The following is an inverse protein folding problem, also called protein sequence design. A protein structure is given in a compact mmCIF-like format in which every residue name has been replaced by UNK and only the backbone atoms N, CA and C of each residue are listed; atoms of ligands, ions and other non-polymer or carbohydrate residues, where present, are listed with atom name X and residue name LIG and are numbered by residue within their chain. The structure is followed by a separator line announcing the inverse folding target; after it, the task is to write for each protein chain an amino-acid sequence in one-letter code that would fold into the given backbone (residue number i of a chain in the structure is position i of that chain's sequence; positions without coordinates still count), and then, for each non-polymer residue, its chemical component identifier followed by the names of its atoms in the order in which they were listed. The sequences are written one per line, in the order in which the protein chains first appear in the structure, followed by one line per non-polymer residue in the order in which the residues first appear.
data_IF_399868109671
#
_entry.id   IF_399868109671
#
_cell.length_a   1.000
_cell.length_b   1.000
_cell.length_c   1.000
_cell.angle_alpha   90.00
_cell.angle_beta   90.00
_cell.angle_gamma   90.00
#
_symmetry.space_group_name_H-M   'P 1'
#
loop_
_entity.id
_entity.type
_entity.pdbx_description
1 polymer ?
#
# COMPACT_ATOMS: atom_id res chain seq x y z
N UNK A 1 -8.64 -42.72 -20.42
CA UNK A 1 -7.12 -42.20 -20.86
C UNK A 1 -7.37 -41.44 -22.17
N UNK A 2 -6.80 -40.16 -21.94
CA UNK A 2 -7.29 -39.00 -23.20
C UNK A 2 -6.41 -39.89 -24.82
N UNK A 3 -6.57 -40.22 -25.85
CA UNK A 3 -6.18 -40.77 -26.85
C UNK A 3 -5.21 -39.85 -27.88
N UNK A 4 -5.76 -38.34 -27.19
CA UNK A 4 -5.91 -37.35 -28.01
C UNK A 4 -4.31 -37.11 -28.20
N UNK A 5 -3.58 -36.66 -27.30
CA UNK A 5 -1.53 -36.42 -27.04
C UNK A 5 -0.77 -37.71 -27.61
N UNK A 6 -1.35 -39.17 -27.20
CA UNK A 6 -0.51 -40.08 -27.56
C UNK A 6 -0.67 -40.91 -28.86
N UNK A 7 -1.61 -40.75 -29.88
CA UNK A 7 -2.29 -41.21 -30.82
C UNK A 7 -1.57 -39.96 -32.19
N UNK A 8 -0.97 -40.90 -32.95
CA UNK A 8 -0.79 -40.69 -34.77
C UNK A 8 -1.91 -40.30 -35.48
N UNK A 9 -2.59 -41.31 -35.17
CA UNK A 9 -4.52 -41.18 -36.06
C UNK A 9 -4.93 -39.69 -36.25
N UNK A 10 -4.15 -38.30 -35.60
CA UNK A 10 -4.78 -37.34 -35.37
C UNK A 10 -3.73 -36.72 -36.88
N UNK A 11 -4.12 -36.88 -38.06
CA UNK A 11 -3.10 -36.16 -39.19
C UNK A 11 -2.95 -34.65 -38.63
N UNK A 12 -2.21 -34.62 -38.50
CA UNK A 12 -1.11 -33.23 -38.20
C UNK A 12 0.25 -33.47 -39.08
N UNK A 13 -0.12 -32.87 -40.32
CA UNK A 13 1.05 -32.87 -41.48
C UNK A 13 2.01 -32.03 -41.32
N UNK A 14 2.45 -31.01 -40.24
CA UNK A 14 3.52 -30.07 -39.60
C UNK A 14 4.05 -31.15 -38.69
N UNK A 15 3.83 -32.25 -38.11
CA UNK A 15 4.55 -33.31 -37.32
C UNK A 15 5.41 -34.06 -37.27
N UNK A 16 5.18 -34.54 -38.97
CA UNK A 16 6.20 -35.20 -39.25
C UNK A 16 5.33 -36.97 -39.29
N UNK A 17 4.47 -37.52 -38.89
CA UNK A 17 3.82 -38.41 -38.40
C UNK A 17 4.18 -38.92 -37.00
N UNK A 18 4.47 -38.19 -36.50
CA UNK A 18 4.65 -37.99 -34.93
C UNK A 18 3.38 -37.63 -33.77
N UNK A 19 3.64 -38.03 -32.99
CA UNK A 19 2.34 -37.68 -32.35
C UNK A 19 2.62 -36.49 -31.31
N UNK A 20 1.43 -35.44 -31.11
CA UNK A 20 1.83 -34.74 -30.34
C UNK A 20 2.41 -34.41 -28.72
N UNK A 21 2.34 -36.12 -28.39
CA UNK A 21 3.48 -36.25 -27.37
C UNK A 21 5.19 -36.28 -27.46
N UNK A 22 5.17 -36.98 -28.86
CA UNK A 22 6.53 -37.41 -29.14
C UNK A 22 7.36 -36.08 -30.01
N UNK A 23 6.61 -35.17 -31.00
CA UNK A 23 7.18 -34.43 -30.89
C UNK A 23 7.54 -33.29 -30.37
N UNK A 24 6.61 -32.74 -29.35
CA UNK A 24 7.14 -31.85 -28.10
C UNK A 24 8.15 -32.61 -27.31
N UNK A 25 8.63 -33.76 -26.99
CA UNK A 25 9.76 -35.05 -26.43
C UNK A 25 10.84 -34.31 -26.72
N UNK A 26 10.33 -34.15 -28.18
CA UNK A 26 11.98 -34.07 -29.42
C UNK A 26 12.26 -32.86 -29.59
N UNK A 27 11.45 -31.95 -28.98
CA UNK A 27 11.66 -30.27 -29.40
C UNK A 27 12.70 -29.73 -28.19
N UNK A 28 14.31 -29.66 -28.90
CA UNK A 28 15.66 -29.24 -27.96
C UNK A 28 15.49 -27.74 -27.73
N UNK A 29 14.24 -26.78 -27.35
CA UNK A 29 14.22 -25.93 -26.58
C UNK A 29 14.46 -25.81 -25.26
N UNK A 30 15.49 -25.61 -25.22
CA UNK A 30 15.85 -25.32 -23.42
C UNK A 30 14.69 -24.94 -22.34
N UNK A 31 14.24 -25.47 -21.81
CA UNK A 31 13.39 -25.12 -20.28
C UNK A 31 14.37 -24.89 -19.36
N UNK A 32 13.62 -23.70 -18.86
CA UNK A 32 14.14 -23.03 -17.15
C UNK A 32 13.10 -23.63 -16.32
N UNK A 33 13.61 -24.18 -15.18
CA UNK A 33 12.40 -24.54 -13.90
C UNK A 33 12.46 -23.14 -13.50
N UNK A 34 10.95 -22.59 -13.13
CA UNK A 34 10.98 -21.73 -12.69
C UNK A 34 10.62 -21.90 -11.15
N UNK A 35 10.97 -21.26 -10.05
CA UNK A 35 10.53 -21.83 -8.50
C UNK A 35 9.20 -21.57 -8.64
N UNK A 36 8.69 -22.85 -7.94
CA UNK A 36 7.60 -23.35 -7.67
C UNK A 36 6.69 -22.12 -6.37
N UNK A 37 7.16 -21.17 -5.55
CA UNK A 37 7.37 -20.00 -4.95
C UNK A 37 7.33 -18.85 -5.88
N UNK A 38 8.10 -18.53 -6.82
CA UNK A 38 7.60 -17.39 -8.21
C UNK A 38 6.15 -18.20 -8.95
N UNK A 39 5.41 -19.16 -8.96
CA UNK A 39 4.36 -19.69 -9.70
C UNK A 39 3.36 -19.47 -9.26
N UNK A 40 3.34 -19.81 -7.85
CA UNK A 40 2.13 -19.69 -7.23
C UNK A 40 1.13 -17.92 -6.99
N UNK A 41 1.85 -17.25 -7.19
CA UNK A 41 1.45 -15.94 -7.18
C UNK A 41 0.42 -15.61 -8.29
N UNK A 42 0.46 -16.23 -9.35
CA UNK A 42 -0.53 -16.18 -10.70
C UNK A 42 -1.27 -17.32 -10.98
N UNK A 43 -1.36 -17.76 -10.08
CA UNK A 43 -2.42 -19.07 -10.11
C UNK A 43 -3.51 -18.19 -8.70
N UNK A 44 -2.90 -17.57 -8.30
CA UNK A 44 -4.22 -17.08 -6.93
C UNK A 44 -5.23 -16.17 -7.87
N UNK A 45 -6.52 -16.76 -7.61
CA UNK A 45 -7.74 -15.76 -7.83
C UNK A 45 -7.66 -14.30 -7.16
N UNK A 46 -8.06 -13.29 -7.66
CA UNK A 46 -7.86 -12.02 -6.56
C UNK A 46 -9.98 -11.75 -6.60
N UNK A 47 -9.89 -11.72 -5.10
CA UNK A 47 -10.99 -11.28 -4.70
C UNK A 47 -11.59 -10.06 -4.89
N UNK A 48 -10.72 -9.42 -5.74
CA UNK A 48 -11.58 -7.63 -6.21
C UNK A 48 -11.95 -6.74 -5.32
N UNK A 49 -11.87 -6.87 -3.75
CA UNK A 49 -12.62 -6.26 -3.12
C UNK A 49 -11.49 -5.52 -1.67
N UNK A 50 -12.03 -4.29 -1.49
CA UNK A 50 -10.91 -3.61 -0.80
C UNK A 50 -11.43 -4.31 0.98
N UNK A 51 -10.56 -4.76 1.49
CA UNK A 51 -11.35 -4.95 2.95
C UNK A 51 -10.11 -4.78 3.91
N UNK A 52 -10.38 -4.30 5.01
CA UNK A 52 -9.92 -3.79 6.33
C UNK A 52 -9.15 -4.60 7.45
N UNK A 53 -8.27 -4.90 7.87
CA UNK A 53 -7.06 -5.91 8.72
C UNK A 53 -8.80 -5.19 9.92
N UNK A 54 -9.10 -6.27 10.72
CA UNK A 54 -9.71 -6.32 12.07
C UNK A 54 -9.30 -6.58 12.99
N UNK A 55 -9.40 -6.56 14.55
CA UNK A 55 -8.55 -7.22 15.92
C UNK A 55 -8.89 -8.92 15.43
N UNK A 56 -9.81 -9.56 14.86
CA UNK A 56 -10.55 -10.61 14.38
C UNK A 56 -9.29 -11.18 13.19
N UNK A 57 -8.52 -10.49 12.43
CA UNK A 57 -7.57 -10.53 11.15
C UNK A 57 -8.40 -10.09 10.03
N UNK A 58 -8.14 -10.66 8.76
CA UNK A 58 -9.19 -9.91 7.91
C UNK A 58 -10.15 -11.03 7.56
N UNK A 59 -11.71 -10.50 6.78
CA UNK A 59 -12.36 -11.46 6.83
C UNK A 59 -12.83 -11.89 5.04
N UNK A 60 -12.79 -13.27 5.10
CA UNK A 60 -13.10 -13.66 3.49
C UNK A 60 -13.79 -14.95 3.57
N UNK A 61 -14.81 -14.91 2.51
CA UNK A 61 -16.41 -15.77 3.09
C UNK A 61 -16.94 -15.92 3.80
N UNK A 62 -17.89 -16.62 4.21
CA UNK A 62 -18.92 -16.86 4.91
C UNK A 62 -18.17 -17.33 6.33
N UNK A 63 -18.33 -15.62 7.29
CA UNK A 63 -17.85 -15.77 8.79
C UNK A 63 -16.45 -16.55 9.26
N UNK A 64 -15.59 -16.60 7.76
CA UNK A 64 -14.16 -16.94 8.19
C UNK A 64 -12.94 -15.71 8.20
N UNK A 65 -12.09 -15.52 9.17
CA UNK A 65 -11.42 -15.08 9.08
C UNK A 65 -10.05 -15.39 8.86
N UNK A 66 -8.67 -14.50 8.93
CA UNK A 66 -7.43 -14.87 8.47
C UNK A 66 -6.61 -14.37 9.03
N UNK A 67 -5.53 -15.18 9.70
CA UNK A 67 -4.36 -14.41 10.82
C UNK A 67 -3.27 -14.49 10.53
N UNK A 68 -2.51 -13.56 10.39
CA UNK A 68 -1.01 -13.98 10.84
C UNK A 68 0.11 -12.80 11.94
N UNK A 69 1.12 -13.12 12.00
CA UNK A 69 1.69 -12.52 13.59
C UNK A 69 2.19 -10.89 12.85
N UNK A 70 2.47 -11.07 11.30
CA UNK A 70 3.09 -9.87 10.94
C UNK A 70 1.49 -8.86 10.60
N UNK A 71 0.35 -8.93 11.00
CA UNK A 71 -0.75 -8.34 10.92
C UNK A 71 -1.27 -7.41 12.23
N UNK A 72 -0.57 -7.94 13.59
CA UNK A 72 -0.55 -7.28 14.95
C UNK A 72 -0.31 -5.90 14.75
N UNK A 73 -1.28 -4.94 15.09
CA UNK A 73 -1.10 -3.30 14.93
C UNK A 73 -1.03 -3.11 13.36
N UNK A 74 -1.37 -3.71 12.14
CA UNK A 74 -2.40 -2.78 11.16
C UNK A 74 -3.90 -3.23 11.40
N UNK A 75 -4.27 -3.30 12.27
CA UNK A 75 -5.73 -2.97 12.09
C UNK A 75 -6.17 -1.69 11.40
N UNK A 76 -7.20 -1.36 10.82
CA UNK A 76 -7.54 -0.57 9.74
C UNK A 76 -6.70 -0.38 8.88
N UNK A 77 -6.19 -1.25 8.21
CA UNK A 77 -5.17 -1.11 7.33
C UNK A 77 -6.00 -2.01 6.16
N UNK A 78 -6.50 -1.41 4.90
CA UNK A 78 -7.01 -1.65 3.73
C UNK A 78 -6.81 -2.59 2.97
N UNK A 79 -6.54 -3.70 2.51
CA UNK A 79 -5.92 -4.78 1.67
C UNK A 79 -6.61 -5.42 0.65
N UNK A 80 -6.32 -6.18 -0.45
CA UNK A 80 -6.46 -6.71 -0.82
C UNK A 80 -6.64 -8.44 -0.81
N UNK A 81 -7.10 -9.60 -1.33
CA UNK A 81 -6.64 -10.82 -0.99
C UNK A 81 -6.48 -11.48 -2.27
N UNK A 82 -5.66 -12.47 -2.70
CA UNK A 82 -5.93 -13.49 -3.28
C UNK A 82 -5.55 -14.55 -3.04
N UNK A 83 -6.04 -15.96 -3.89
CA UNK A 83 -7.02 -17.12 -2.84
C UNK A 83 -6.58 -18.23 -3.94
N UNK A 84 -6.01 -19.32 -3.48
CA UNK A 84 -6.13 -20.36 -4.65
C UNK A 84 -7.86 -21.44 -4.31
N UNK A 85 -8.16 -21.14 -5.71
CA UNK A 85 -9.81 -21.58 -6.02
C UNK A 85 -9.62 -23.28 -5.17
N UNK A 86 -10.61 -23.57 -3.71
CA UNK A 86 -10.49 -24.71 -3.49
C UNK A 86 -9.71 -25.06 -2.28
N UNK A 87 -8.91 -24.24 -2.32
CA UNK A 87 -7.68 -23.91 -0.63
C UNK A 87 -8.11 -22.91 0.14
N UNK A 88 -8.32 -23.13 0.94
CA UNK A 88 -9.42 -22.28 1.91
C UNK A 88 -8.21 -22.00 3.09
N UNK A 89 -7.58 -22.54 3.52
CA UNK A 89 -6.58 -22.54 4.80
C UNK A 89 -5.65 -21.15 4.68
N UNK A 90 -5.72 -20.54 3.92
CA UNK A 90 -4.74 -19.61 3.46
C UNK A 90 -5.22 -18.99 2.10
N UNK A 91 -4.49 -17.32 2.60
CA UNK A 91 -4.87 -16.14 1.48
C UNK A 91 -3.63 -15.08 1.74
N UNK A 92 -3.15 -14.69 0.61
CA UNK A 92 -2.14 -14.06 0.13
C UNK A 92 -2.83 -12.30 0.76
N UNK A 93 -2.36 -11.70 1.08
CA UNK A 93 -2.64 -10.41 1.48
C UNK A 93 -1.72 -9.19 0.89
N UNK A 94 -2.31 -8.35 0.26
CA UNK A 94 -1.62 -7.62 -0.72
C UNK A 94 -2.01 -5.87 0.08
N UNK A 95 -0.91 -4.97 0.08
CA UNK A 95 -1.35 -3.64 0.47
C UNK A 95 -2.53 -3.24 -1.27
N UNK A 96 -3.58 -2.09 -0.56
CA UNK A 96 -4.51 -2.14 -1.60
C UNK A 96 -4.53 -0.87 -2.15
N UNK A 97 -3.63 -0.21 -1.73
CA UNK A 97 -2.80 1.03 -2.49
C UNK A 97 -1.86 0.93 -3.37
N UNK A 98 -0.99 0.24 -3.07
CA UNK A 98 0.81 -0.08 -3.76
C UNK A 98 0.35 -1.61 -4.29
N UNK A 99 -0.72 -1.63 -3.79
CA UNK A 99 -0.32 -3.15 -4.42
C UNK A 99 1.02 -4.37 -3.59
N UNK A 100 1.47 -3.99 -3.26
CA UNK A 100 2.74 -4.79 -2.82
C UNK A 100 2.11 -5.83 -1.58
N UNK A 101 3.04 -6.73 -2.29
CA UNK A 101 2.28 -8.18 -1.02
C UNK A 101 3.10 -8.02 0.13
N UNK A 102 2.05 -8.09 1.60
CA UNK A 102 2.27 -8.07 2.77
C UNK A 102 2.63 -9.10 3.34
N UNK A 103 2.40 -10.04 2.73
CA UNK A 103 2.40 -11.91 3.60
C UNK A 103 1.20 -12.63 3.22
N UNK A 104 1.40 -13.80 3.68
CA UNK A 104 0.66 -15.15 3.49
C UNK A 104 -0.35 -14.82 5.13
N UNK A 105 -1.84 -14.99 5.05
CA UNK A 105 -1.95 -15.70 6.59
C UNK A 105 -3.61 -16.28 6.38
N UNK A 106 -3.12 -17.52 7.31
CA UNK A 106 -3.76 -18.73 7.75
C UNK A 106 -5.37 -18.41 8.48
N UNK A 107 -6.28 -19.69 7.84
CA UNK A 107 -7.72 -19.19 8.14
C UNK A 107 -7.40 -19.32 10.02
N UNK A 108 -8.28 -18.86 10.85
CA UNK A 108 -7.81 -18.64 11.76
C UNK A 108 -8.42 -20.06 12.62
N UNK A 109 -9.60 -20.47 12.26
CA UNK A 109 -10.13 -21.67 12.74
C UNK A 109 -9.20 -22.88 13.01
N UNK A 110 -8.44 -22.69 11.38
CA UNK A 110 -7.59 -24.07 11.24
C UNK A 110 -6.18 -23.90 11.73
N UNK A 111 -5.52 -22.22 12.18
CA UNK A 111 -4.22 -22.39 12.41
C UNK A 111 -3.88 -22.65 13.06
N UNK A 112 -2.37 -23.25 12.67
CA UNK A 112 -1.64 -24.51 13.71
C UNK A 112 -1.00 -23.71 15.19
N UNK A 113 -1.09 -24.45 16.06
CA UNK A 113 -0.39 -23.74 17.52
C UNK A 113 0.44 -22.73 17.16
N UNK A 114 1.64 -23.40 16.25
CA UNK A 114 2.71 -22.17 16.61
C UNK A 114 2.12 -20.97 15.51
N UNK A 115 1.22 -20.96 14.77
CA UNK A 115 0.97 -19.66 14.26
C UNK A 115 -0.08 -18.78 15.22
N UNK A 116 -0.31 -19.64 16.35
CA UNK A 116 -1.19 -19.15 16.97
C UNK A 116 -0.23 -18.70 18.38
N UNK A 117 0.42 -19.37 18.29
CA UNK A 117 1.60 -18.78 19.28
C UNK A 117 2.40 -17.68 18.49
N UNK A 118 2.74 -17.51 17.73
CA UNK A 118 3.35 -16.70 16.74
C UNK A 118 2.41 -15.60 17.21
N UNK A 119 1.03 -15.17 16.64
CA UNK A 119 0.16 -14.29 17.36
C UNK A 119 0.44 -14.04 18.33
N UNK A 120 0.08 -14.72 19.11
CA UNK A 120 0.18 -13.99 20.92
C UNK A 120 1.57 -13.56 21.22
N UNK A 121 2.53 -14.02 20.80
CA UNK A 121 4.54 -13.41 20.55
C UNK A 121 3.81 -12.19 20.22
N UNK A 122 3.49 -11.82 19.29
CA UNK A 122 3.49 -10.31 18.30
C UNK A 122 2.53 -9.41 18.86
N UNK A 123 1.41 -10.16 19.60
CA UNK A 123 0.56 -9.06 20.35
C UNK A 123 1.25 -8.76 21.50
N UNK A 124 1.96 -9.32 22.45
CA UNK A 124 2.71 -9.43 23.39
C UNK A 124 3.67 -8.05 23.57
N UNK A 125 4.68 -8.85 22.43
CA UNK A 125 5.55 -7.08 22.28
C UNK A 125 5.00 -6.19 21.97
N UNK A 126 4.07 -6.29 20.83
CA UNK A 126 2.97 -4.75 20.94
C UNK A 126 2.43 -4.08 21.98
N UNK A 127 1.75 -4.90 22.69
CA UNK A 127 1.64 -4.46 23.93
C UNK A 127 2.37 -3.65 24.82
N UNK A 128 3.74 -4.53 25.29
CA UNK A 128 4.75 -3.72 25.67
C UNK A 128 5.18 -2.73 25.61
N UNK A 129 5.79 -2.73 23.91
CA UNK A 129 5.84 -1.56 23.20
C UNK A 129 5.07 -0.23 23.46
N UNK A 130 3.85 -0.53 23.12
CA UNK A 130 2.59 0.46 23.50
C UNK A 130 2.75 1.36 24.94
N UNK A 131 3.01 0.26 25.88
CA UNK A 131 2.87 0.65 27.37
C UNK A 131 4.40 1.69 27.83
N UNK A 132 5.50 0.58 26.66
CA UNK A 132 6.63 1.58 27.13
C UNK A 132 6.60 3.32 26.47
N UNK A 133 6.00 3.13 25.13
CA UNK A 133 5.30 4.46 24.69
C UNK A 133 5.26 5.23 25.21
N UNK A 134 3.47 4.88 25.78
CA UNK A 134 2.83 5.68 26.86
C UNK A 134 3.88 6.25 27.82
N UNK A 135 4.75 5.27 28.74
CA UNK A 135 5.38 5.82 29.86
C UNK A 135 6.28 6.97 29.48
N UNK A 136 6.64 6.87 27.84
CA UNK A 136 7.89 7.72 27.76
C UNK A 136 7.08 9.10 27.47
N UNK A 137 5.94 8.99 26.90
CA UNK A 137 5.10 10.29 26.08
C UNK A 137 4.43 11.18 27.85
N UNK A 138 4.79 10.28 28.59
CA UNK A 138 4.15 10.47 30.18
C UNK A 138 5.24 10.98 31.04
N UNK A 139 6.28 10.93 30.84
CA UNK A 139 7.22 11.37 31.29
C UNK A 139 7.86 12.70 30.33
N UNK A 140 8.02 12.54 28.85
CA UNK A 140 8.47 13.53 28.64
C UNK A 140 6.99 15.32 28.80
N UNK A 141 5.80 14.53 28.84
CA UNK A 141 4.87 15.40 29.01
C UNK A 141 5.25 16.26 30.89
N UNK A 142 5.77 14.95 31.38
CA UNK A 142 6.40 15.56 33.03
C UNK A 142 7.23 16.55 33.17
N UNK A 143 8.49 16.46 32.35
CA UNK A 143 9.39 17.09 31.69
C UNK A 143 8.85 18.55 31.12
N UNK A 144 8.38 18.36 29.98
CA UNK A 144 7.48 19.41 29.63
C UNK A 144 7.07 21.08 30.51
N UNK A 145 6.20 20.05 31.02
CA UNK A 145 5.06 21.17 31.99
C UNK A 145 5.42 21.27 33.58
N UNK A 146 7.07 20.61 33.72
CA UNK A 146 7.67 20.62 35.37
C UNK A 146 8.35 21.79 35.28
N UNK A 147 7.53 22.72 36.21
CA UNK A 147 7.86 23.94 36.72
C UNK A 147 6.82 25.37 35.63
N UNK A 148 6.07 25.10 35.47
CA UNK A 148 5.17 26.24 35.05
C UNK A 148 4.24 26.61 36.53
N UNK A 149 4.70 26.08 37.71
CA UNK A 149 3.95 26.62 38.70
C UNK A 149 4.17 28.00 39.58
N UNK A 150 4.96 29.52 38.57
CA UNK A 150 4.45 30.35 39.00
C UNK A 150 3.32 30.79 38.95
N UNK A 151 2.80 30.97 40.48
CA UNK A 151 1.04 31.59 39.82
C UNK A 151 1.24 32.94 39.32
N UNK A 152 1.24 32.74 37.85
CA UNK A 152 0.83 34.17 37.05
C UNK A 152 -0.66 34.39 36.61
N UNK A 153 -1.43 35.08 36.55
CA UNK A 153 -2.70 35.53 36.37
C UNK A 153 -2.89 35.19 35.25
N UNK A 154 -3.90 34.56 35.16
CA UNK A 154 -5.00 33.75 33.76
C UNK A 154 -5.16 34.47 32.93
N UNK A 155 -4.31 34.44 31.37
CA UNK A 155 -4.09 34.89 30.60
C UNK A 155 -4.97 34.66 29.91
N UNK A 156 -6.26 35.12 29.43
CA UNK A 156 -7.05 34.27 28.48
C UNK A 156 -5.37 34.24 26.73
N UNK A 157 -5.38 32.78 26.67
CA UNK A 157 -5.09 32.82 25.31
C UNK A 157 -6.07 32.67 24.24
N UNK A 158 -5.97 34.01 23.92
CA UNK A 158 -6.55 34.74 22.54
C UNK A 158 -7.02 32.85 21.92
N UNK A 159 -8.22 32.47 21.95
CA UNK A 159 -8.64 31.51 20.67
C UNK A 159 -8.31 31.82 19.56
N UNK A 160 -7.31 31.42 18.94
CA UNK A 160 -6.92 31.80 16.91
C UNK A 160 -8.34 31.46 16.59
N UNK A 161 -8.34 32.97 16.35
CA UNK A 161 -9.52 33.05 15.38
C UNK A 161 -9.54 31.80 14.02
N UNK A 162 -10.62 31.39 13.32
CA UNK A 162 -10.90 30.65 12.60
C UNK A 162 -10.17 31.16 11.02
N UNK A 163 -10.06 32.13 11.00
CA UNK A 163 -9.48 32.66 10.06
C UNK A 163 -7.58 32.75 10.19
N UNK A 164 -7.02 33.45 11.25
CA UNK A 164 -5.99 33.30 11.24
C UNK A 164 -5.58 31.21 11.30
N UNK A 165 -6.59 30.69 12.29
CA UNK A 165 -6.46 29.07 11.94
C UNK A 165 -5.43 28.79 10.16
N UNK A 166 -7.15 29.45 9.40
CA UNK A 166 -6.66 29.10 8.02
C UNK A 166 -5.87 29.76 7.27
N UNK A 167 -5.33 31.06 7.62
CA UNK A 167 -3.90 31.35 7.38
C UNK A 167 -2.83 31.06 7.93
N UNK A 168 -2.48 30.33 8.45
CA UNK A 168 -1.84 30.05 9.27
C UNK A 168 -1.31 28.42 8.78
N UNK A 169 -2.36 27.91 8.17
CA UNK A 169 -2.69 26.52 7.14
C UNK A 169 -2.58 26.64 6.24
N UNK A 170 -2.86 27.71 5.38
CA UNK A 170 -2.87 28.09 4.33
C UNK A 170 -1.14 28.46 3.82
N UNK A 171 -0.51 29.54 4.60
CA UNK A 171 0.89 29.14 5.06
C UNK A 171 2.24 27.98 4.33
N UNK A 172 1.50 27.25 5.36
CA UNK A 172 2.32 26.26 5.94
C UNK A 172 1.99 25.03 4.00
N UNK A 173 0.96 24.76 3.88
CA UNK A 173 0.47 24.33 2.69
C UNK A 173 1.09 25.13 1.10
N UNK A 174 1.52 26.36 1.23
CA UNK A 174 1.86 26.83 0.24
C UNK A 174 3.88 26.64 0.55
N UNK A 175 4.22 26.72 1.55
CA UNK A 175 5.31 26.56 2.15
C UNK A 175 6.08 24.97 1.64
N UNK A 176 5.33 24.42 1.81
CA UNK A 176 4.98 22.35 1.25
C UNK A 176 4.84 22.44 0.08
N UNK A 177 4.29 23.23 -0.76
CA UNK A 177 3.88 22.86 -2.17
C UNK A 177 4.99 23.32 -2.83
N UNK A 178 5.94 24.29 -2.78
CA UNK A 178 7.24 25.17 -2.46
C UNK A 178 8.34 23.97 -2.60
N UNK A 179 8.12 23.48 -1.43
CA UNK A 179 9.27 22.41 -1.00
C UNK A 179 9.24 21.02 -1.90
N UNK A 180 8.10 20.88 -2.11
CA UNK A 180 8.19 19.56 -3.08
C UNK A 180 7.90 20.25 -4.47
N UNK A 181 7.61 21.01 -5.10
CA UNK A 181 7.67 21.41 -6.29
C UNK A 181 8.90 22.06 -7.39
N UNK A 182 10.03 21.93 -6.72
CA UNK A 182 11.40 22.13 -6.73
C UNK A 182 11.96 22.15 -7.71
N UNK A 183 11.10 23.87 -8.79
CA UNK A 183 10.95 24.42 -9.58
C UNK A 183 12.36 24.34 -10.11
N UNK A 184 13.66 24.49 -9.65
CA UNK A 184 14.83 24.69 -9.79
C UNK A 184 15.93 23.55 -10.39
N UNK A 185 15.41 21.91 -9.92
CA UNK A 185 15.32 21.01 -10.32
C UNK A 185 15.57 20.46 -11.41
N UNK A 186 14.18 21.04 -12.33
CA UNK A 186 14.33 20.69 -13.63
C UNK A 186 14.10 21.70 -14.20
N UNK A 187 14.90 22.93 -15.44
CA UNK A 187 15.02 23.88 -15.85
C UNK A 187 13.77 23.66 -17.14
N UNK A 188 12.32 24.65 -16.62
CA UNK A 188 11.10 24.58 -17.48
C UNK A 188 11.48 25.17 -19.14
N UNK A 189 11.11 24.51 -19.76
CA UNK A 189 11.48 25.23 -21.44
C UNK A 189 10.44 25.93 -21.26
N UNK A 190 11.07 27.04 -22.21
CA UNK A 190 10.19 28.49 -22.15
C UNK A 190 8.94 28.03 -22.90
N UNK A 191 7.44 28.65 -22.62
CA UNK A 191 6.36 28.39 -22.98
C UNK A 191 6.31 28.48 -24.39
N UNK A 192 5.66 27.24 -24.91
CA UNK A 192 5.60 27.54 -26.68
C UNK A 192 5.26 28.75 -27.51
N UNK A 193 5.78 29.20 -28.64
CA UNK A 193 5.40 30.21 -29.26
C UNK A 193 3.63 30.61 -29.81
N UNK A 194 3.39 31.77 -29.53
CA UNK A 194 1.73 32.11 -29.64
C UNK A 194 1.18 31.76 -28.17
N UNK A 195 1.69 30.59 -27.38
CA UNK A 195 1.13 30.98 -25.92
C UNK A 195 0.82 32.05 -25.35
N UNK A 196 -0.34 32.16 -24.69
CA UNK A 196 -0.81 33.51 -23.78
C UNK A 196 -0.58 33.73 -22.35
N UNK A 197 0.61 34.28 -21.84
CA UNK A 197 1.17 34.38 -20.65
C UNK A 197 -0.28 34.42 -20.12
N UNK A 198 -0.08 34.16 -18.29
CA UNK A 198 -0.67 34.58 -17.21
C UNK A 198 -0.44 36.45 -17.83
N UNK A 199 -1.06 37.10 -17.49
CA UNK A 199 -1.26 38.24 -16.83
C UNK A 199 -0.58 38.80 -15.48
N UNK A 200 0.60 39.16 -15.48
CA UNK A 200 1.19 39.51 -14.31
C UNK A 200 0.48 40.55 -13.31
N UNK A 201 -0.18 40.31 -12.40
CA UNK A 201 -1.21 41.22 -11.81
C UNK A 201 -0.86 42.38 -10.30
N UNK A 202 0.71 42.13 -10.73
CA UNK A 202 1.69 42.17 -9.60
C UNK A 202 2.79 43.34 -11.05
N UNK A 203 2.57 43.43 -12.09
CA UNK A 203 3.64 44.38 -12.52
C UNK A 203 2.97 45.49 -12.96
N UNK A 204 3.29 46.38 -12.41
CA UNK A 204 3.11 47.98 -12.83
C UNK A 204 2.94 47.92 -14.19
N UNK A 205 2.01 49.08 -14.57
CA UNK A 205 1.64 49.23 -16.07
C UNK A 205 2.15 50.63 -16.19
N UNK A 206 3.56 51.02 -16.37
CA UNK A 206 3.78 51.70 -17.20
C UNK A 206 4.01 51.94 -18.11
N UNK A 207 2.67 52.30 -18.96
CA UNK A 207 2.75 52.02 -21.06
C UNK A 207 1.94 52.58 -21.32
N UNK A 208 0.76 52.81 -20.76
CA UNK A 208 -0.25 53.19 -21.75
C UNK A 208 0.10 54.57 -22.07
N UNK A 209 1.03 54.97 -23.41
CA UNK A 209 0.88 56.13 -24.24
C UNK A 209 -0.29 56.35 -25.17
N UNK A 210 -1.03 57.54 -24.93
CA UNK A 210 -2.14 58.18 -25.88
C UNK A 210 -1.35 58.24 -27.36
N UNK A 211 -2.09 57.70 -28.09
CA UNK A 211 -2.07 58.56 -29.89
C UNK A 211 -3.21 58.71 -30.13
N UNK A 212 -3.70 60.13 -30.30
CA UNK A 212 -4.78 60.58 -30.80
C UNK A 212 -5.98 60.07 -31.76
#
# INVERSE_FOLDING_TARGET
MDGWNTSIDHDIDRLGGLSPVESWSADPTPLHEVDADALWMFTLEDDRKHRKITTKGVGFGRGRHYVADWMVGMVGAVVRLRYMPHHTHEVEVFDAKSGAHLGSAALADQASPEVVGAVRRARNRKALQLRADLAAAEKARRVRYAATTTPAAAQRLGTFTVAEARRELGDECIQDLARWSRPDLFPLSPPAPGWVLPVDLDSDDEGRTHVR
#
